data_IF_991408663424
#
_entry.id   IF_991408663424
#
_cell.length_a   1.000
_cell.length_b   1.000
_cell.length_c   1.000
_cell.angle_alpha   90.00
_cell.angle_beta   90.00
_cell.angle_gamma   90.00
#
_symmetry.space_group_name_H-M   'P 1'
#
loop_
_entity.id
_entity.type
_entity.pdbx_description
1 polymer ?
#
# COMPACT_ATOMS: atom_id res chain seq x y z
N UNK A 1 3.55 -3.92 -10.13
CA UNK A 1 4.41 -4.43 -8.47
C UNK A 1 5.39 -3.89 -8.05
N UNK A 2 7.06 -3.59 -8.68
CA UNK A 2 7.67 -2.48 -8.71
C UNK A 2 7.24 -0.82 -8.32
N UNK A 3 6.67 -0.40 -9.08
CA UNK A 3 5.50 0.73 -8.62
C UNK A 3 4.63 0.66 -8.00
N UNK A 4 4.09 -0.23 -7.15
CA UNK A 4 2.96 -0.74 -6.12
C UNK A 4 3.50 -0.03 -5.05
N UNK A 5 4.98 -0.95 -4.73
CA UNK A 5 5.42 -0.88 -3.46
C UNK A 5 6.49 0.49 -3.31
N UNK A 6 7.06 0.89 -4.19
CA UNK A 6 7.35 2.44 -4.67
C UNK A 6 6.63 3.47 -4.28
N UNK A 7 5.06 3.48 -4.86
CA UNK A 7 4.27 4.67 -4.71
C UNK A 7 3.60 4.54 -3.40
N UNK A 8 3.53 3.11 -2.70
CA UNK A 8 3.08 2.83 -0.98
C UNK A 8 3.88 3.35 -0.54
N UNK A 9 5.33 3.19 -0.38
CA UNK A 9 6.53 4.18 0.67
C UNK A 9 6.51 5.51 0.13
N UNK A 10 5.61 6.14 -0.92
CA UNK A 10 5.72 7.35 -1.01
C UNK A 10 5.50 8.87 0.04
N UNK A 11 6.34 8.95 0.48
CA UNK A 11 5.72 10.48 1.42
C UNK A 11 5.14 11.66 0.63
N UNK A 12 4.94 11.38 -0.49
CA UNK A 12 4.55 13.03 -1.29
C UNK A 12 3.09 13.28 -1.41
N UNK A 13 2.17 14.24 -1.68
CA UNK A 13 1.17 14.34 -1.85
C UNK A 13 0.72 13.67 -3.67
N UNK A 14 2.25 14.10 -4.21
CA UNK A 14 2.35 13.20 -6.01
C UNK A 14 2.04 11.66 -5.68
N UNK A 15 3.26 11.45 -4.57
CA UNK A 15 2.91 9.95 -4.36
C UNK A 15 1.70 9.27 -3.90
N UNK A 16 0.50 9.84 -3.30
CA UNK A 16 -0.70 9.55 -3.05
C UNK A 16 -1.75 9.82 -3.98
N UNK A 17 -1.28 11.07 -4.93
CA UNK A 17 -2.46 10.78 -6.04
C UNK A 17 -1.73 9.74 -7.12
N UNK A 18 -0.71 9.28 -7.63
CA UNK A 18 -0.48 8.19 -7.89
C UNK A 18 -0.28 7.26 -7.37
N UNK A 19 -0.20 6.62 -6.19
CA UNK A 19 -1.12 5.65 -5.68
C UNK A 19 -2.87 5.26 -5.88
N UNK A 20 -3.15 6.28 -5.80
CA UNK A 20 -5.10 6.02 -5.76
C UNK A 20 -5.29 6.12 -7.23
N UNK A 21 -4.58 6.38 -8.41
CA UNK A 21 -5.05 5.95 -9.72
C UNK A 21 -4.39 4.25 -9.53
N UNK A 22 -3.52 3.69 -8.93
CA UNK A 22 -3.21 2.36 -9.22
C UNK A 22 -4.65 1.37 -8.95
N UNK A 23 -5.24 2.26 -8.25
CA UNK A 23 -6.84 1.75 -8.08
C UNK A 23 -8.00 1.82 -9.08
N UNK A 24 -8.83 1.15 -9.54
CA UNK A 24 -9.77 1.75 -10.60
C UNK A 24 -10.63 2.49 -10.05
N UNK A 25 -11.41 4.01 -10.57
CA UNK A 25 -12.28 5.09 -10.16
C UNK A 25 -12.53 4.64 -9.53
N UNK A 26 -13.64 3.70 -9.21
CA UNK A 26 -14.59 2.84 -8.19
C UNK A 26 -13.62 1.62 -7.71
N UNK A 27 -12.77 1.74 -7.49
CA UNK A 27 -11.52 1.02 -6.70
C UNK A 27 -11.95 0.51 -5.47
N UNK A 28 -11.64 -0.34 -4.76
CA UNK A 28 -12.16 -0.52 -2.84
C UNK A 28 -10.22 -0.60 -2.24
N UNK A 29 -9.76 0.28 -1.30
CA UNK A 29 -8.75 0.18 -0.81
C UNK A 29 -9.04 -0.41 0.82
N UNK A 30 -8.37 -1.86 1.38
CA UNK A 30 -8.79 -2.26 2.38
C UNK A 30 -7.68 -2.27 3.10
N UNK A 31 -7.41 -1.41 4.55
CA UNK A 31 -6.48 -1.54 5.42
C UNK A 31 -6.79 -1.19 7.16
N UNK A 32 -6.65 -1.69 7.66
CA UNK A 32 -6.83 -1.27 9.24
C UNK A 32 -8.53 -1.77 9.57
N UNK A 33 -9.12 -2.36 9.10
CA UNK A 33 -10.37 -3.05 8.85
C UNK A 33 -11.25 -1.81 8.60
N UNK A 34 -11.06 -1.21 7.72
CA UNK A 34 -11.21 0.17 7.08
C UNK A 34 -11.86 0.17 5.40
N UNK A 35 -12.68 -0.04 4.83
CA UNK A 35 -12.58 0.07 3.69
C UNK A 35 -12.51 1.65 2.90
N UNK A 36 -11.95 1.63 2.07
CA UNK A 36 -12.07 3.32 1.43
C UNK A 36 -12.04 3.07 -0.27
N UNK A 37 -13.19 3.92 -0.87
CA UNK A 37 -14.09 3.39 -1.98
C UNK A 37 -13.72 4.91 -2.91
N UNK A 38 -12.78 4.73 -3.67
CA UNK A 38 -12.47 5.58 -4.90
C UNK A 38 -11.03 6.70 -4.91
N UNK A 39 -10.55 7.04 -5.75
CA UNK A 39 -9.16 7.51 -5.54
C UNK A 39 -9.17 8.98 -4.09
N UNK A 40 -10.78 9.57 -4.21
CA UNK A 40 -10.21 10.30 -2.92
C UNK A 40 -9.87 9.96 -1.60
N UNK A 41 -11.30 8.74 -0.92
CA UNK A 41 -11.09 8.09 0.01
C UNK A 41 -9.36 7.73 0.19
N UNK A 42 -9.06 7.20 -1.21
CA UNK A 42 -7.82 6.16 -1.20
C UNK A 42 -6.78 7.29 -0.84
N UNK A 43 -6.12 8.56 -1.79
CA UNK A 43 -5.66 9.31 -1.50
C UNK A 43 -5.32 10.18 -0.51
N UNK A 44 -6.98 10.23 0.39
CA UNK A 44 -6.98 11.28 1.67
C UNK A 44 -6.40 10.07 3.04
N UNK A 45 -6.30 8.67 2.67
CA UNK A 45 -5.90 7.63 3.59
C UNK A 45 -4.46 7.66 3.42
N UNK A 46 -3.94 7.45 2.27
CA UNK A 46 -2.63 7.33 1.77
C UNK A 46 -1.42 9.01 2.63
N UNK A 47 -2.81 9.99 2.35
CA UNK A 47 -2.08 11.16 2.92
C UNK A 47 -1.67 11.25 4.59
N UNK A 48 -3.05 10.59 4.98
CA UNK A 48 -2.77 10.77 6.67
C UNK A 48 -1.92 9.65 7.40
N UNK A 49 -2.08 8.27 6.30
CA UNK A 49 -1.42 7.37 6.86
C UNK A 49 0.22 7.47 6.98
N UNK A 50 0.92 8.31 5.77
CA UNK A 50 2.07 8.82 5.90
C UNK A 50 2.52 9.66 7.00
N UNK A 51 1.64 10.20 6.95
CA UNK A 51 1.70 11.89 8.39
C UNK A 51 1.79 10.94 9.43
N UNK A 52 1.55 9.48 10.30
CA UNK A 52 1.12 8.91 10.88
C UNK A 52 2.54 8.14 11.24
N UNK A 53 3.32 7.62 9.86
CA UNK A 53 4.46 6.96 9.92
C UNK A 53 5.56 7.57 9.52
N UNK A 54 6.23 8.18 9.83
CA UNK A 54 7.46 9.16 8.64
C UNK A 54 8.74 8.18 8.66
N UNK A 55 8.97 7.71 7.42
CA UNK A 55 9.86 7.04 7.03
C UNK A 55 9.73 5.51 7.11
N UNK A 56 8.65 5.02 7.34
CA UNK A 56 7.98 3.63 6.73
C UNK A 56 8.30 3.35 5.77
N UNK A 57 9.09 2.07 5.40
CA UNK A 57 9.56 0.82 4.23
C UNK A 57 9.11 0.02 3.90
N UNK A 58 8.56 -0.27 2.89
CA UNK A 58 8.54 -1.67 3.08
C UNK A 58 8.99 -2.35 1.81
N UNK A 59 9.81 -3.74 2.24
CA UNK A 59 10.56 -4.67 1.43
C UNK A 59 9.66 -5.29 1.15
N UNK A 60 9.29 -5.84 -0.76
CA UNK A 60 8.81 -7.14 -1.00
C UNK A 60 9.71 -8.39 -0.24
N UNK A 61 9.44 -9.72 -0.03
CA UNK A 61 9.79 -10.91 0.04
C UNK A 61 9.57 -11.52 -0.80
N UNK A 62 8.54 -11.66 -0.97
CA UNK A 62 7.61 -13.08 -2.01
C UNK A 62 6.49 -12.34 -2.25
N UNK A 63 6.33 -12.97 -3.82
CA UNK A 63 4.86 -12.46 -4.67
C UNK A 63 4.43 -13.82 -5.26
N UNK A 64 3.62 -14.19 -4.85
CA UNK A 64 2.68 -15.26 -5.46
C UNK A 64 1.62 -14.74 -6.27
N UNK A 65 0.97 -15.45 -6.79
CA UNK A 65 0.09 -15.36 -8.43
C UNK A 65 -0.93 -16.28 -8.00
N UNK A 66 -2.13 -16.30 -7.92
CA UNK A 66 -2.90 -17.20 -8.24
C UNK A 66 -3.22 -17.23 -9.75
N UNK A 67 -3.27 -17.94 -10.56
CA UNK A 67 -3.62 -18.10 -12.08
C UNK A 67 -4.84 -18.48 -12.36
N UNK A 68 -6.18 -18.42 -12.44
CA UNK A 68 -7.60 -18.61 -13.09
C UNK A 68 -7.75 -17.43 -14.29
N UNK A 69 -9.32 -17.12 -14.41
CA UNK A 69 -9.15 -16.22 -15.08
C UNK A 69 -9.63 -14.41 -14.16
N UNK A 70 -9.04 -14.45 -13.53
CA UNK A 70 -8.63 -13.09 -12.55
C UNK A 70 -7.29 -13.76 -12.18
N UNK A 71 -6.35 -12.61 -12.35
CA UNK A 71 -5.07 -12.42 -11.09
C UNK A 71 -4.91 -12.02 -9.96
N UNK A 72 -4.99 -12.87 -9.13
CA UNK A 72 -5.09 -12.66 -7.61
C UNK A 72 -3.06 -12.56 -7.41
N UNK A 73 -3.09 -11.46 -6.73
CA UNK A 73 -1.38 -11.33 -6.54
C UNK A 73 -1.46 -11.57 -4.91
N UNK A 74 -1.05 -12.09 -3.79
CA UNK A 74 -0.85 -12.17 -3.03
C UNK A 74 1.13 -11.71 -2.48
N UNK A 75 1.52 -10.52 -2.13
CA UNK A 75 2.26 -10.10 -1.54
C UNK A 75 3.61 -9.83 -0.35
N UNK A 76 4.26 -10.74 0.23
CA UNK A 76 4.43 -10.86 1.30
C UNK A 76 5.92 -10.01 1.65
N UNK A 77 5.54 -8.48 2.23
CA UNK A 77 6.76 -7.66 2.34
C UNK A 77 7.06 -7.63 3.77
N UNK A 78 8.37 -7.33 4.20
CA UNK A 78 8.55 -6.91 5.82
C UNK A 78 8.87 -5.32 5.70
N UNK A 79 8.51 -4.46 6.85
CA UNK A 79 8.61 -3.30 7.15
C UNK A 79 9.55 -3.05 7.95
N UNK A 80 9.79 -2.04 8.66
CA UNK A 80 10.72 -1.09 9.50
C UNK A 80 9.99 0.36 9.44
N UNK A 81 9.81 0.70 11.21
CA UNK A 81 9.21 2.01 11.24
C UNK A 81 10.07 2.54 12.20
N UNK A 82 10.41 3.71 11.67
CA UNK A 82 11.52 4.75 12.93
C UNK A 82 10.87 5.83 13.26
N UNK A 83 10.10 5.88 14.39
CA UNK A 83 9.28 6.66 15.26
C UNK A 83 10.74 8.47 14.90
N UNK A 84 9.78 9.43 15.57
CA UNK A 84 10.47 10.75 16.45
C UNK A 84 11.16 10.58 17.62
N UNK A 85 10.86 9.62 18.48
CA UNK A 85 11.40 9.34 19.53
C UNK A 85 12.40 8.31 19.28
N UNK A 86 12.94 7.34 18.07
CA UNK A 86 14.06 6.72 17.58
C UNK A 86 13.80 5.29 17.87
N UNK A 87 12.84 5.05 18.46
CA UNK A 87 12.15 4.27 18.64
C UNK A 87 12.07 3.32 17.46
N UNK A 88 12.14 1.83 16.77
CA UNK A 88 11.97 0.93 15.86
C UNK A 88 11.21 0.03 15.97
N UNK A 89 10.01 -0.22 15.22
CA UNK A 89 9.51 -1.56 15.08
C UNK A 89 9.89 -2.16 13.68
N UNK A 90 9.67 -3.49 13.61
CA UNK A 90 9.95 -4.29 12.36
C UNK A 90 8.74 -5.37 12.39
N UNK A 91 8.14 -5.38 10.90
CA UNK A 91 7.17 -6.30 11.01
C UNK A 91 7.15 -7.04 9.77
N UNK A 92 6.17 -7.94 9.41
CA UNK A 92 5.63 -8.47 8.13
C UNK A 92 4.56 -8.00 7.71
N UNK A 93 4.27 -8.01 6.45
CA UNK A 93 2.77 -7.61 6.54
C UNK A 93 2.21 -8.12 5.10
N UNK A 94 1.38 -8.54 4.60
CA UNK A 94 0.27 -9.43 3.43
C UNK A 94 -0.39 -8.77 2.67
N UNK A 95 -0.05 -7.72 1.72
CA UNK A 95 -0.68 -7.19 0.35
C UNK A 95 -1.81 -8.22 -0.93
N UNK A 96 -3.01 -8.43 -0.28
CA UNK A 96 -3.71 -8.78 -1.55
C UNK A 96 -4.16 -7.71 -2.50
N UNK A 97 -3.84 -8.22 -4.08
CA UNK A 97 -4.41 -7.54 -4.97
C UNK A 97 -4.57 -8.03 -5.79
N UNK A 98 -6.20 -7.53 -6.70
CA UNK A 98 -7.16 -8.48 -7.25
C UNK A 98 -6.66 -7.41 -9.17
N UNK A 99 -6.12 -8.20 -9.56
CA UNK A 99 -6.35 -7.41 -11.56
C UNK A 99 -7.60 -7.45 -11.48
N UNK A 100 -8.00 -5.92 -12.31
CA UNK A 100 -9.45 -6.08 -12.78
C UNK A 100 -8.93 -5.41 -14.19
N UNK A 101 -9.35 -6.19 -15.09
CA UNK A 101 -8.98 -5.87 -16.77
C UNK A 101 -10.08 -4.65 -17.45
#
# INVERSE_FOLDING_TARGET
>A
LANFFYLLDGYSPEAAIQWSQVCRKNGEFQAFGKVFKGHEEIRQHILRFWASFPGLKHVPKKVYSNGGDMMDLTVLTSYKITFSNNQSVSGESTALLEYVE
#
